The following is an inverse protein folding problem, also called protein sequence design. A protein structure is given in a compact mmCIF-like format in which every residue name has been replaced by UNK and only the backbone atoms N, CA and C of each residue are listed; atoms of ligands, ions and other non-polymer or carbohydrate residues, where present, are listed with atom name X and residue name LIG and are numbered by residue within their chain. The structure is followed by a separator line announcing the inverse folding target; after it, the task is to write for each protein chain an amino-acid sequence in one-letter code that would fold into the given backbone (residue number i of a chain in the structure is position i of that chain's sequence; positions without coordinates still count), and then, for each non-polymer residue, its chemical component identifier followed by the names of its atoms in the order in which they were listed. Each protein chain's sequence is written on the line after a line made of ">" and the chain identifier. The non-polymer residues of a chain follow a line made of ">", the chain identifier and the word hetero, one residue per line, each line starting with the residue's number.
data_IF_019996941004
#
_entry.id   IF_019996941004
#
_cell.length_a   1.000
_cell.length_b   1.000
_cell.length_c   1.000
_cell.angle_alpha   90.00
_cell.angle_beta   90.00
_cell.angle_gamma   90.00
#
_symmetry.space_group_name_H-M   'P 1'
#
loop_
_entity.id
_entity.type
_entity.pdbx_description
1 polymer ?
#
# COMPACT_ATOMS: atom_id res chain seq x y z
N UNK A 1 54.33 -14.87 1.44
CA UNK A 1 53.82 -13.99 2.50
C UNK A 1 52.71 -13.32 1.90
N UNK A 2 51.36 -13.07 2.83
CA UNK A 2 50.25 -12.38 2.95
C UNK A 2 49.03 -12.73 2.38
N UNK A 3 48.68 -13.97 2.37
CA UNK A 3 47.26 -14.55 2.22
C UNK A 3 46.95 -14.90 3.76
N UNK A 4 47.57 -15.64 5.06
CA UNK A 4 47.15 -15.78 6.25
C UNK A 4 46.81 -14.53 7.03
N UNK A 5 47.07 -13.25 6.89
CA UNK A 5 47.14 -12.04 7.95
C UNK A 5 45.97 -11.74 7.29
N UNK A 6 45.06 -11.71 6.57
CA UNK A 6 43.55 -10.84 6.79
C UNK A 6 42.56 -12.19 6.41
N UNK A 7 42.60 -13.45 7.40
CA UNK A 7 41.31 -14.11 7.98
C UNK A 7 41.77 -14.21 8.84
N UNK A 8 42.31 -12.83 10.21
CA UNK A 8 41.90 -12.95 11.31
C UNK A 8 41.65 -11.84 11.93
N UNK A 9 40.36 -11.37 11.66
CA UNK A 9 39.64 -10.05 11.92
C UNK A 9 38.45 -10.17 11.94
N UNK A 10 37.86 -11.59 11.09
CA UNK A 10 36.23 -12.04 10.84
C UNK A 10 36.32 -12.78 12.53
N UNK A 11 35.31 -11.89 12.96
CA UNK A 11 34.71 -12.10 14.04
C UNK A 11 33.26 -13.36 13.43
N UNK A 12 33.31 -14.50 14.37
CA UNK A 12 32.56 -15.49 13.93
C UNK A 12 31.07 -14.97 14.18
N UNK A 13 29.91 -14.37 13.33
CA UNK A 13 28.47 -13.76 13.73
C UNK A 13 28.16 -15.13 13.95
N UNK A 14 27.54 -14.84 15.15
CA UNK A 14 26.54 -16.06 16.21
C UNK A 14 25.30 -16.08 14.94
N UNK A 15 25.27 -17.56 15.07
CA UNK A 15 23.81 -17.84 14.14
C UNK A 15 22.45 -17.24 14.36
N UNK A 16 22.20 -16.51 15.60
CA UNK A 16 21.31 -15.25 16.33
C UNK A 16 21.57 -14.69 15.35
N UNK A 17 22.54 -13.64 15.06
CA UNK A 17 23.36 -12.73 14.04
C UNK A 17 23.03 -12.32 12.77
N UNK A 18 23.36 -13.55 12.18
CA UNK A 18 23.38 -13.92 10.91
C UNK A 18 21.71 -14.04 10.32
N UNK A 19 20.98 -14.50 11.14
CA UNK A 19 19.29 -15.06 11.07
C UNK A 19 18.39 -13.43 11.18
N UNK A 20 19.37 -13.04 11.92
CA UNK A 20 18.41 -11.37 11.84
C UNK A 20 18.79 -10.59 11.05
N UNK A 21 20.51 -11.08 10.38
CA UNK A 21 20.83 -10.30 9.55
C UNK A 21 20.28 -10.45 8.31
N UNK A 22 19.66 -11.88 8.14
CA UNK A 22 19.39 -12.22 7.08
C UNK A 22 17.63 -11.40 6.73
N UNK A 23 16.96 -11.85 8.14
CA UNK A 23 15.91 -11.23 7.99
C UNK A 23 15.30 -9.56 7.76
N UNK A 24 16.37 -8.95 8.14
CA UNK A 24 16.33 -7.63 7.93
C UNK A 24 16.96 -7.24 6.38
N UNK A 25 18.33 -8.09 5.73
CA UNK A 25 17.68 -8.19 4.06
C UNK A 25 16.81 -8.85 3.42
N UNK A 26 15.79 -9.35 4.04
CA UNK A 26 14.51 -9.99 3.38
C UNK A 26 13.31 -8.44 3.92
N UNK A 27 13.35 -8.07 4.58
CA UNK A 27 12.37 -6.79 4.82
C UNK A 27 12.83 -5.72 3.92
N UNK A 28 14.14 -5.48 3.98
CA UNK A 28 14.77 -4.05 2.96
C UNK A 28 15.30 -4.37 1.82
N UNK A 29 15.20 -5.74 1.40
CA UNK A 29 16.56 -5.99 0.35
C UNK A 29 17.82 -5.55 0.36
N UNK A 30 18.54 -6.19 -0.62
CA UNK A 30 19.89 -5.95 -0.72
C UNK A 30 20.43 -5.10 -2.12
N UNK A 31 21.35 -4.68 -2.31
CA UNK A 31 22.14 -3.68 -3.76
C UNK A 31 21.99 -4.98 -4.77
N UNK A 32 21.66 -6.45 -4.26
CA UNK A 32 21.36 -7.52 -5.31
C UNK A 32 19.68 -8.19 -5.61
N UNK A 33 19.08 -7.85 -4.53
CA UNK A 33 17.72 -8.80 -4.25
C UNK A 33 16.84 -8.01 -3.89
N UNK A 34 15.95 -7.85 -4.61
CA UNK A 34 14.17 -6.78 -3.89
C UNK A 34 14.21 -7.59 -2.41
N UNK A 35 12.98 -6.65 -1.47
CA UNK A 35 12.49 -7.19 -0.42
C UNK A 35 11.68 -7.93 -0.71
N UNK A 36 11.19 -8.84 0.26
CA UNK A 36 10.97 -10.30 0.12
C UNK A 36 9.03 -9.80 0.68
N UNK A 37 8.21 -10.52 0.42
CA UNK A 37 7.08 -10.49 1.12
C UNK A 37 6.93 -11.37 2.50
N UNK A 38 7.16 -10.60 2.96
CA UNK A 38 7.29 -11.74 4.67
C UNK A 38 6.24 -12.46 5.07
N UNK A 39 4.86 -11.48 4.87
CA UNK A 39 3.29 -11.79 5.42
C UNK A 39 2.56 -11.26 4.74
N UNK A 40 1.05 -11.64 4.88
CA UNK A 40 -0.05 -11.13 4.13
C UNK A 40 -0.21 -9.65 4.73
N UNK A 41 0.32 -9.34 5.51
CA UNK A 41 -0.56 -8.18 6.52
C UNK A 41 0.40 -7.21 6.36
N UNK A 42 1.97 -7.26 6.03
CA UNK A 42 2.98 -6.12 5.14
C UNK A 42 2.76 -5.93 3.85
N UNK A 43 1.75 -6.58 3.20
CA UNK A 43 1.81 -6.75 1.85
C UNK A 43 2.12 -5.08 1.46
N UNK A 44 0.90 -4.17 1.51
CA UNK A 44 1.32 -2.56 0.98
C UNK A 44 2.61 -2.24 1.19
N UNK A 45 3.11 -2.44 2.63
CA UNK A 45 4.75 -1.61 3.08
C UNK A 45 5.59 -2.75 2.04
N UNK A 46 5.48 -3.91 1.87
CA UNK A 46 6.32 -4.35 0.95
C UNK A 46 6.27 -3.88 -0.42
N UNK A 47 5.01 -4.42 -0.96
CA UNK A 47 4.50 -3.80 -2.23
C UNK A 47 5.40 -2.21 -2.60
N UNK A 48 5.34 -1.14 -2.04
CA UNK A 48 6.00 -0.07 -1.81
C UNK A 48 7.68 0.21 -1.92
N UNK A 49 7.49 -0.98 -0.79
CA UNK A 49 9.79 -1.24 -0.92
C UNK A 49 10.37 -1.69 -2.13
N UNK A 50 9.39 -2.87 -2.40
CA UNK A 50 9.68 -3.73 -3.89
C UNK A 50 9.70 -2.41 -5.17
N UNK A 51 8.86 -1.59 -5.58
CA UNK A 51 8.67 -1.04 -6.20
C UNK A 51 9.26 -0.02 -6.55
N UNK A 52 9.47 0.51 -5.17
CA UNK A 52 10.94 1.66 -5.13
C UNK A 52 11.93 1.31 -5.68
N UNK A 53 12.69 0.33 -4.71
CA UNK A 53 13.75 -0.90 -5.34
C UNK A 53 14.01 -1.19 -6.80
N UNK A 54 12.86 -1.93 -7.08
CA UNK A 54 13.17 -1.97 -8.78
C UNK A 54 12.89 -1.10 -9.49
N UNK A 55 12.44 0.54 -9.40
CA UNK A 55 12.31 1.40 -10.23
C UNK A 55 13.80 2.32 -9.97
N UNK A 56 14.66 1.83 -8.69
CA UNK A 56 15.86 2.60 -8.44
C UNK A 56 17.01 1.68 -9.19
N UNK A 57 16.91 0.22 -9.41
CA UNK A 57 17.94 -0.68 -9.62
C UNK A 57 17.51 -1.05 -10.84
N UNK A 58 16.43 -1.53 -11.16
CA UNK A 58 15.51 -1.47 -12.47
C UNK A 58 14.85 -1.16 -13.33
N UNK A 59 14.92 -0.12 -13.53
CA UNK A 59 13.75 1.12 -14.03
C UNK A 59 13.18 0.27 -15.14
N UNK A 60 13.73 -0.40 -16.47
CA UNK A 60 13.92 -0.75 -17.68
C UNK A 60 12.95 -2.09 -17.80
N UNK A 61 13.23 -3.55 -16.09
CA UNK A 61 12.43 -4.07 -16.10
C UNK A 61 11.01 -3.73 -15.81
N UNK A 62 11.11 -2.75 -14.66
CA UNK A 62 10.14 -2.10 -14.56
C UNK A 62 8.93 -1.48 -15.13
N UNK A 63 9.55 -0.83 -16.45
CA UNK A 63 8.77 -0.41 -17.63
C UNK A 63 7.92 -1.70 -18.15
N UNK A 64 8.07 -2.91 -18.47
CA UNK A 64 7.16 -4.27 -18.42
C UNK A 64 6.46 -4.29 -17.94
N UNK A 65 5.94 -4.41 -16.59
CA UNK A 65 4.42 -4.28 -16.18
C UNK A 65 3.53 -3.21 -16.26
N UNK A 66 4.33 -1.58 -16.39
CA UNK A 66 3.54 -0.57 -16.74
C UNK A 66 3.03 -1.12 -18.42
N UNK A 67 3.62 -1.15 -19.40
CA UNK A 67 3.95 -1.47 -20.54
C UNK A 67 3.97 -3.00 -20.82
N UNK A 68 2.84 -3.49 -20.92
CA UNK A 68 2.95 -5.67 -20.81
C UNK A 68 3.86 -5.71 -22.14
N UNK A 69 5.12 -6.22 -21.79
CA UNK A 69 5.60 -6.91 -22.83
C UNK A 69 4.88 -7.84 -23.65
N UNK A 70 5.13 -7.32 -25.18
CA UNK A 70 5.06 -8.25 -26.14
C UNK A 70 5.87 -9.05 -27.05
N UNK A 71 6.10 -10.14 -27.10
CA UNK A 71 6.76 -10.55 -28.28
C UNK A 71 7.17 -9.79 -28.86
N UNK A 72 8.53 -9.98 -29.57
CA UNK A 72 8.69 -9.52 -31.27
C UNK A 72 7.95 -10.35 -32.29
N UNK A 73 7.44 -9.41 -33.34
CA UNK A 73 7.05 -10.09 -34.35
C UNK A 73 7.83 -9.94 -35.30
N UNK A 74 7.15 -10.70 -37.06
CA UNK A 74 7.21 -10.09 -38.32
C UNK A 74 6.53 -8.91 -38.52
N UNK A 75 6.70 -8.55 -40.01
CA UNK A 75 5.75 -7.76 -40.36
C UNK A 75 4.24 -8.86 -40.73
N UNK A 76 4.59 -10.00 -40.92
CA UNK A 76 3.30 -10.96 -40.95
C UNK A 76 2.97 -11.19 -39.67
N UNK A 77 3.19 -11.31 -38.72
CA UNK A 77 2.65 -11.18 -37.29
C UNK A 77 3.14 -12.21 -36.87
N UNK A 78 4.16 -12.77 -37.34
CA UNK A 78 4.72 -14.50 -36.89
C UNK A 78 5.69 -14.01 -35.89
N UNK A 79 5.77 -14.40 -34.39
CA UNK A 79 6.60 -14.34 -33.59
C UNK A 79 7.77 -14.89 -34.23
N UNK A 80 8.49 -13.69 -33.80
CA UNK A 80 10.65 -14.01 -33.82
C UNK A 80 10.72 -15.36 -33.10
N UNK A 81 11.96 -15.63 -34.03
CA UNK A 81 12.75 -16.21 -32.80
C UNK A 81 13.90 -15.47 -32.08
N UNK A 82 14.51 -15.95 -31.11
CA UNK A 82 15.71 -15.30 -30.93
C UNK A 82 17.05 -14.77 -31.06
N UNK A 83 17.08 -15.70 -32.18
CA UNK A 83 18.35 -15.07 -33.45
C UNK A 83 18.08 -13.94 -33.66
N UNK A 84 16.94 -13.91 -34.63
CA UNK A 84 15.90 -12.72 -35.32
C UNK A 84 16.12 -11.28 -34.75
N UNK A 85 15.84 -11.28 -33.30
CA UNK A 85 15.78 -10.02 -32.24
C UNK A 85 16.76 -9.26 -32.78
N UNK A 86 16.44 -7.96 -32.85
CA UNK A 86 17.28 -6.30 -32.90
C UNK A 86 17.56 -6.63 -31.64
N UNK A 87 18.80 -5.64 -31.67
CA UNK A 87 19.40 -5.32 -30.08
C UNK A 87 18.35 -4.61 -29.61
N UNK A 88 17.48 -3.60 -29.83
CA UNK A 88 16.71 -3.46 -28.50
C UNK A 88 15.36 -4.54 -28.33
N UNK A 89 15.27 -5.27 -29.01
CA UNK A 89 14.20 -6.46 -28.87
C UNK A 89 14.65 -6.86 -27.89
N UNK A 90 16.20 -7.93 -27.94
CA UNK A 90 16.92 -8.49 -26.87
C UNK A 90 16.58 -7.94 -25.55
N UNK A 91 17.53 -6.79 -25.35
CA UNK A 91 17.42 -5.50 -24.26
C UNK A 91 16.01 -6.01 -23.37
N UNK A 92 14.68 -5.78 -24.04
CA UNK A 92 13.29 -5.71 -23.72
C UNK A 92 13.17 -6.98 -23.01
N UNK A 93 13.76 -8.26 -23.70
CA UNK A 93 13.10 -9.55 -23.67
C UNK A 93 14.07 -9.91 -22.54
N UNK A 94 15.19 -9.19 -22.26
CA UNK A 94 16.26 -9.52 -20.88
C UNK A 94 15.26 -8.75 -20.17
N UNK A 95 15.18 -7.45 -20.00
CA UNK A 95 14.33 -6.42 -19.28
C UNK A 95 12.77 -7.65 -18.94
N UNK A 96 12.07 -7.99 -19.22
CA UNK A 96 11.25 -8.95 -18.90
C UNK A 96 11.72 -10.13 -18.60
N UNK A 97 12.36 -10.82 -18.59
CA UNK A 97 13.08 -11.76 -17.67
C UNK A 97 13.59 -11.61 -16.52
N UNK A 98 14.18 -10.29 -16.65
CA UNK A 98 14.61 -10.11 -14.97
C UNK A 98 13.71 -9.34 -13.97
N UNK A 99 12.09 -8.62 -15.01
CA UNK A 99 10.93 -8.58 -14.10
C UNK A 99 10.48 -9.68 -13.53
N UNK A 100 10.54 -10.40 -14.25
CA UNK A 100 9.81 -12.06 -13.85
C UNK A 100 10.49 -12.75 -12.78
N UNK A 101 12.15 -13.01 -12.73
CA UNK A 101 13.07 -13.65 -11.88
C UNK A 101 12.78 -12.36 -10.36
N UNK A 102 12.65 -11.15 -10.77
CA UNK A 102 12.68 -10.44 -9.47
C UNK A 102 11.11 -10.38 -8.77
N UNK A 103 10.31 -10.75 -9.57
CA UNK A 103 9.15 -11.40 -8.57
C UNK A 103 8.94 -12.05 -7.60
N UNK A 104 9.85 -13.30 -8.53
CA UNK A 104 9.87 -14.61 -8.06
C UNK A 104 10.69 -14.55 -6.91
N UNK A 105 11.64 -14.06 -6.88
CA UNK A 105 12.35 -13.44 -5.73
C UNK A 105 11.70 -12.94 -4.17
N UNK A 106 11.19 -12.00 -4.72
CA UNK A 106 10.09 -10.87 -3.74
C UNK A 106 8.89 -11.98 -3.46
N UNK A 107 8.64 -13.04 -4.26
CA UNK A 107 6.96 -13.54 -3.57
C UNK A 107 7.71 -14.71 -3.07
N UNK A 108 6.66 -15.20 -2.17
CA UNK A 108 6.84 -16.81 -1.65
C UNK A 108 6.77 -17.39 -2.64
N UNK A 109 7.05 -19.29 -2.47
CA UNK A 109 6.97 -19.76 -3.79
C UNK A 109 5.26 -20.43 -3.42
N UNK A 110 4.88 -20.62 -2.11
CA UNK A 110 3.62 -21.16 -1.97
C UNK A 110 2.23 -20.07 -2.71
N UNK A 111 2.89 -18.82 -1.87
CA UNK A 111 2.02 -17.79 -2.92
C UNK A 111 1.83 -17.70 -4.66
N UNK A 112 3.32 -17.37 -4.60
CA UNK A 112 3.42 -17.62 -6.12
C UNK A 112 2.82 -18.74 -7.12
N UNK A 113 2.40 -19.89 -6.86
CA UNK A 113 2.17 -21.07 -7.20
C UNK A 113 0.30 -20.47 -7.29
N UNK A 114 0.17 -19.88 -6.65
CA UNK A 114 -1.56 -19.39 -6.32
C UNK A 114 -2.08 -18.26 -7.06
N UNK A 115 -0.90 -17.96 -7.68
CA UNK A 115 -1.34 -16.78 -8.54
C UNK A 115 -1.89 -16.93 -9.92
N UNK A 116 -3.19 -16.77 -10.83
CA UNK A 116 -3.58 -16.66 -12.16
C UNK A 116 -2.97 -15.86 -12.65
N UNK A 117 -2.16 -16.72 -13.43
CA UNK A 117 -1.16 -15.37 -14.53
C UNK A 117 -0.39 -16.27 -15.56
N UNK A 118 -0.48 -15.41 -16.41
CA UNK A 118 -0.51 -15.81 -18.04
C UNK A 118 1.55 -15.86 -18.43
N UNK A 119 1.98 -15.73 -16.88
CA UNK A 119 3.89 -15.83 -17.10
C UNK A 119 4.39 -14.48 -17.60
N UNK A 120 3.94 -14.00 -18.25
CA UNK A 120 4.57 -12.02 -18.08
C UNK A 120 4.23 -11.83 -16.88
N UNK A 121 5.58 -10.66 -16.41
CA UNK A 121 5.68 -10.12 -15.75
C UNK A 121 4.48 -9.16 -14.94
N UNK A 122 4.28 -8.41 -15.87
CA UNK A 122 2.61 -7.36 -15.58
C UNK A 122 1.90 -8.50 -15.23
N UNK A 123 1.45 -10.01 -15.62
CA UNK A 123 0.54 -10.85 -15.04
C UNK A 123 0.44 -11.25 -13.79
N UNK A 124 1.65 -11.80 -13.66
CA UNK A 124 2.11 -11.81 -12.02
C UNK A 124 1.67 -11.16 -11.25
N UNK A 125 2.48 -9.45 -11.74
CA UNK A 125 1.91 -8.47 -10.67
C UNK A 125 0.63 -7.74 -10.37
N UNK A 126 0.06 -8.20 -11.61
CA UNK A 126 -1.42 -7.92 -11.49
C UNK A 126 -2.39 -8.87 -11.00
N UNK A 127 -2.20 -10.19 -10.65
CA UNK A 127 -2.30 -11.04 -9.98
C UNK A 127 -2.03 -11.04 -8.39
N UNK A 128 -0.96 -10.92 -8.14
CA UNK A 128 -0.56 -10.39 -6.77
C UNK A 128 -1.29 -9.20 -6.36
N UNK A 129 -1.38 -8.32 -6.88
CA UNK A 129 -2.65 -7.11 -6.66
C UNK A 129 -4.15 -7.29 -6.10
N UNK A 130 -4.87 -8.39 -7.16
CA UNK A 130 -5.48 -8.65 -7.11
C UNK A 130 -5.82 -9.43 -5.95
N UNK A 131 -4.86 -9.90 -5.57
CA UNK A 131 -5.07 -10.89 -4.40
C UNK A 131 -5.01 -10.84 -2.99
N UNK A 132 -4.30 -9.69 -3.17
CA UNK A 132 -3.83 -9.03 -1.82
C UNK A 132 -4.81 -7.44 -1.43
N UNK A 133 -5.04 -6.28 -2.79
CA UNK A 133 -5.62 -5.44 -2.55
C UNK A 133 -7.39 -5.33 -3.16
N UNK A 134 -7.79 -7.14 -3.87
CA UNK A 134 -8.95 -7.50 -4.43
C UNK A 134 -8.83 -6.85 -5.97
N UNK A 135 -10.07 -7.35 -6.31
CA UNK A 135 -10.28 -6.35 -7.88
C UNK A 135 -10.54 -5.17 -7.92
N UNK A 136 -10.17 -4.45 -9.09
CA UNK A 136 -10.95 -3.15 -9.21
C UNK A 136 -12.50 -3.04 -9.00
N UNK A 137 -13.00 -4.12 -9.49
CA UNK A 137 -14.75 -4.05 -9.00
C UNK A 137 -14.95 -4.02 -7.47
N UNK A 138 -14.52 -4.73 -7.03
CA UNK A 138 -13.85 -4.93 -5.44
C UNK A 138 -13.78 -3.76 -4.78
N UNK A 139 -12.48 -2.93 -5.41
CA UNK A 139 -12.39 -1.75 -4.64
C UNK A 139 -13.12 -0.66 -4.46
N UNK A 140 -13.69 -0.65 -6.27
CA UNK A 140 -14.84 0.10 -6.42
C UNK A 140 -16.59 0.21 -5.54
N UNK A 141 -16.66 -1.26 -5.28
CA UNK A 141 -17.59 -1.55 -4.36
C UNK A 141 -17.18 -1.28 -2.75
N UNK A 142 -16.09 -1.46 -2.23
CA UNK A 142 -15.86 -1.04 -1.03
C UNK A 142 -15.64 0.56 -0.76
N UNK A 143 -15.50 1.47 -1.82
CA UNK A 143 -15.59 2.82 -2.09
C UNK A 143 -16.78 3.35 -1.68
N UNK A 144 -17.49 2.38 -2.94
CA UNK A 144 -19.42 2.86 -2.94
C UNK A 144 -19.75 2.54 -1.54
N UNK A 145 -19.42 1.99 -0.80
CA UNK A 145 -20.27 1.58 0.82
C UNK A 145 -19.44 2.59 1.28
N UNK A 146 -18.19 2.61 1.38
CA UNK A 146 -17.74 3.61 2.52
C UNK A 146 -18.00 4.57 1.98
N UNK A 147 -18.43 5.33 0.96
CA UNK A 147 -19.46 6.58 0.63
C UNK A 147 -20.45 6.90 1.47
N UNK A 148 -21.16 5.72 1.31
CA UNK A 148 -22.51 5.73 1.64
C UNK A 148 -22.70 5.61 3.15
N UNK A 149 -21.85 4.78 3.68
CA UNK A 149 -21.56 4.56 4.84
C UNK A 149 -21.39 6.31 5.94
N UNK A 150 -20.39 7.47 4.66
CA UNK A 150 -20.05 8.39 5.39
C UNK A 150 -21.32 9.33 4.97
N UNK A 151 -22.00 9.31 3.73
CA UNK A 151 -23.03 10.09 3.64
C UNK A 151 -24.46 9.72 4.80
N UNK A 152 -24.30 8.49 5.15
CA UNK A 152 -25.10 7.62 6.35
C UNK A 152 -25.08 7.66 7.63
N UNK A 153 -23.67 8.80 7.71
CA UNK A 153 -23.09 8.42 8.84
C UNK A 153 -23.51 9.30 10.63
N UNK A 154 -23.95 8.78 11.39
CA UNK A 154 -25.15 9.53 12.64
C UNK A 154 -24.51 8.85 13.70
N UNK A 155 -24.63 8.92 14.75
CA UNK A 155 -25.34 8.90 16.28
C UNK A 155 -26.39 7.15 15.99
N UNK A 156 -25.70 5.88 16.74
CA UNK A 156 -26.32 5.46 16.94
C UNK A 156 -27.46 5.01 18.05
N UNK A 157 -28.61 4.46 18.33
CA UNK A 157 -29.08 4.77 19.92
C UNK A 157 -28.51 3.72 20.75
N UNK A 158 -27.85 4.83 21.96
CA UNK A 158 -27.34 4.39 23.22
C UNK A 158 -25.94 4.62 23.00
N UNK A 159 -25.17 5.03 21.90
CA UNK A 159 -23.59 4.97 21.70
C UNK A 159 -23.98 6.66 22.36
N UNK A 160 -22.46 6.12 23.53
CA UNK A 160 -21.85 7.74 24.09
C UNK A 160 -20.85 8.23 22.97
N UNK A 161 -20.65 9.29 23.38
CA UNK A 161 -19.51 10.41 22.76
C UNK A 161 -18.48 10.01 22.35
N UNK A 162 -17.76 9.06 23.32
CA UNK A 162 -16.41 8.48 22.90
C UNK A 162 -16.65 7.16 21.79
N UNK A 163 -17.81 6.39 21.66
CA UNK A 163 -18.07 5.48 20.62
C UNK A 163 -18.05 6.15 19.35
N UNK A 164 -18.90 7.00 19.59
CA UNK A 164 -19.08 7.76 17.87
C UNK A 164 -18.18 8.32 17.47
N UNK A 165 -16.78 8.77 18.19
CA UNK A 165 -15.58 9.18 17.96
C UNK A 165 -14.69 7.99 17.64
N UNK A 166 -14.71 7.08 18.17
CA UNK A 166 -14.17 5.93 17.40
C UNK A 166 -14.04 5.52 15.94
N UNK A 167 -15.76 5.35 15.93
CA UNK A 167 -16.24 4.78 14.68
C UNK A 167 -15.81 6.04 13.70
N UNK A 168 -16.05 7.45 14.56
CA UNK A 168 -15.64 8.45 12.60
C UNK A 168 -14.22 7.87 12.33
N UNK A 169 -13.20 7.74 13.54
CA UNK A 169 -12.15 7.66 13.54
C UNK A 169 -11.70 6.76 12.35
N UNK A 170 -12.80 5.20 12.85
CA UNK A 170 -12.57 4.31 12.05
C UNK A 170 -12.61 4.60 10.11
N UNK A 171 -13.91 5.42 10.03
CA UNK A 171 -14.57 5.54 8.89
C UNK A 171 -13.22 6.24 8.09
N UNK A 172 -13.04 7.67 8.93
CA UNK A 172 -11.76 8.54 8.23
C UNK A 172 -10.84 7.87 7.52
N UNK A 173 -10.32 6.77 8.52
CA UNK A 173 -8.89 5.84 8.24
C UNK A 173 -9.19 5.03 6.95
N UNK A 174 -10.67 4.64 7.75
CA UNK A 174 -10.85 3.83 6.14
C UNK A 174 -10.91 3.70 4.75
N UNK A 175 -11.71 5.34 5.25
CA UNK A 175 -11.48 6.12 3.45
C UNK A 175 -9.97 6.63 3.15
N UNK A 176 -9.48 6.95 3.76
CA UNK A 176 -8.31 7.41 3.72
C UNK A 176 -7.06 5.87 3.08
N UNK A 177 -7.59 4.85 3.75
CA UNK A 177 -6.88 3.76 2.84
C UNK A 177 -6.83 3.35 1.68
N UNK A 178 -8.43 3.81 1.03
CA UNK A 178 -8.73 3.43 -0.36
C UNK A 178 -8.44 4.98 -1.28
N UNK A 179 -7.48 6.05 -0.76
CA UNK A 179 -7.84 6.90 -1.01
C UNK A 179 -8.77 8.12 -1.85
N UNK A 180 -10.31 7.79 -0.92
CA UNK A 180 -11.30 8.37 -1.17
C UNK A 180 -10.61 10.05 -0.22
N UNK A 181 -11.15 10.92 -1.61
CA UNK A 181 -10.83 12.13 -1.35
C UNK A 181 -12.12 12.93 -0.53
N UNK A 182 -12.01 13.44 0.36
CA UNK A 182 -12.58 14.53 1.04
C UNK A 182 -12.15 15.68 1.75
N UNK A 183 -12.80 16.74 1.56
CA UNK A 183 -12.51 18.21 2.41
C UNK A 183 -11.92 18.16 3.54
N UNK A 184 -11.28 18.89 4.05
CA UNK A 184 -10.85 18.83 5.59
C UNK A 184 -12.30 19.32 6.34
N UNK A 185 -13.11 20.06 6.12
CA UNK A 185 -14.68 20.56 6.54
C UNK A 185 -15.09 19.72 6.28
N UNK A 186 -15.73 18.82 5.61
CA UNK A 186 -16.22 17.47 5.09
C UNK A 186 -16.73 16.75 6.20
N UNK A 187 -15.00 16.25 6.66
CA UNK A 187 -14.97 15.11 8.33
C UNK A 187 -15.92 15.94 9.41
N UNK A 188 -15.24 17.12 9.42
CA UNK A 188 -16.22 17.70 10.57
C UNK A 188 -17.35 18.08 10.83
N UNK A 189 -17.47 18.60 9.44
CA UNK A 189 -18.81 18.93 9.14
C UNK A 189 -20.07 17.98 9.98
N UNK A 190 -19.62 16.39 8.96
CA UNK A 190 -19.88 14.90 9.36
C UNK A 190 -19.79 14.33 10.73
N UNK A 191 -19.12 14.86 11.83
CA UNK A 191 -18.79 14.36 12.88
C UNK A 191 -19.83 15.45 13.70
N UNK A 192 -19.90 16.46 13.69
CA UNK A 192 -20.62 17.79 14.28
C UNK A 192 -21.97 17.04 14.21
N UNK A 193 -22.48 17.04 12.72
CA UNK A 193 -24.02 16.61 12.36
C UNK A 193 -24.45 15.36 13.20
N UNK A 194 -23.79 14.31 13.36
CA UNK A 194 -23.49 12.91 13.93
C UNK A 194 -23.90 13.12 15.29
N UNK A 195 -23.46 14.22 15.97
CA UNK A 195 -23.54 14.46 17.60
C UNK A 195 -24.68 14.90 17.91
N UNK A 196 -25.38 14.09 19.37
CA UNK A 196 -26.28 14.14 19.99
C UNK A 196 -27.00 15.35 20.16
N UNK A 197 -27.85 16.15 19.42
CA UNK A 197 -28.07 17.66 18.70
C UNK A 197 -28.18 18.15 20.45
N UNK A 198 -29.63 17.44 21.01
CA UNK A 198 -29.50 17.50 22.36
C UNK A 198 -28.37 18.22 23.76
N UNK A 199 -27.42 17.17 23.12
CA UNK A 199 -25.77 17.45 24.12
C UNK A 199 -24.94 18.02 23.65
N UNK A 200 -25.21 18.28 22.33
CA UNK A 200 -23.78 19.02 21.61
C UNK A 200 -24.68 20.63 21.48
N UNK A 201 -25.36 20.62 20.77
CA UNK A 201 -26.10 21.42 20.29
C UNK A 201 -26.03 23.16 20.60
N UNK A 202 -25.38 23.56 22.12
CA UNK A 202 -25.02 24.28 22.38
C UNK A 202 -23.57 24.67 21.66
N UNK A 203 -22.71 24.33 22.34
CA UNK A 203 -21.13 23.85 22.06
C UNK A 203 -21.15 24.12 20.28
N UNK A 204 -21.47 23.43 20.18
CA UNK A 204 -21.17 23.53 18.33
C UNK A 204 -21.71 24.96 18.27
N UNK A 205 -22.49 25.22 18.57
CA UNK A 205 -23.43 26.87 17.72
C UNK A 205 -22.25 27.70 18.09
N UNK A 206 -21.77 27.83 19.61
CA UNK A 206 -20.25 28.59 20.28
C UNK A 206 -19.27 28.60 19.44
N UNK A 207 -18.87 27.38 18.92
CA UNK A 207 -17.56 27.13 17.97
C UNK A 207 -17.89 27.57 16.47
N UNK A 208 -18.94 27.41 16.43
CA UNK A 208 -19.67 28.24 14.79
C UNK A 208 -19.25 29.47 15.19
N UNK A 209 -20.06 30.38 15.71
CA UNK A 209 -20.36 31.95 15.92
C UNK A 209 -18.86 32.68 16.38
N UNK A 210 -17.99 31.64 17.67
CA UNK A 210 -16.73 32.22 17.54
C UNK A 210 -15.73 32.22 15.83
N UNK A 211 -16.09 31.94 15.21
CA UNK A 211 -15.26 31.08 14.24
C UNK A 211 -13.82 30.13 14.42
N UNK A 212 -13.60 29.75 15.60
CA UNK A 212 -12.96 28.44 15.98
C UNK A 212 -12.90 27.21 15.08
N UNK A 213 -14.46 27.16 14.38
CA UNK A 213 -15.03 26.15 13.92
C UNK A 213 -14.72 25.68 12.64
N UNK A 214 -13.96 27.03 11.89
CA UNK A 214 -13.25 27.36 10.59
C UNK A 214 -12.10 26.79 10.74
N UNK A 215 -11.71 25.75 9.48
CA UNK A 215 -10.49 25.26 8.93
C UNK A 215 -9.81 24.08 10.20
N UNK A 216 -10.44 23.74 11.12
CA UNK A 216 -10.34 23.16 12.23
C UNK A 216 -10.43 21.66 10.72
N UNK A 217 -8.57 20.67 11.65
CA UNK A 217 -8.85 19.33 11.33
C UNK A 217 -9.59 18.42 11.82
N UNK A 218 -10.53 17.34 11.75
CA UNK A 218 -10.93 16.13 12.43
C UNK A 218 -10.34 16.01 13.87
N UNK A 219 -9.17 16.16 13.81
CA UNK A 219 -8.26 15.68 15.06
C UNK A 219 -8.80 16.82 15.94
N UNK A 220 -8.21 18.00 15.37
CA UNK A 220 -8.41 19.33 16.44
C UNK A 220 -9.98 19.47 16.76
N UNK A 221 -11.05 18.89 15.99
CA UNK A 221 -12.26 18.97 16.42
C UNK A 221 -12.58 17.99 17.68
N UNK A 222 -12.26 16.71 17.44
CA UNK A 222 -12.26 15.60 18.30
C UNK A 222 -11.44 15.94 19.90
N UNK A 223 -10.42 16.46 19.52
CA UNK A 223 -10.43 16.96 20.92
C UNK A 223 -10.57 18.23 21.64
N UNK A 224 -11.37 19.11 20.83
CA UNK A 224 -12.09 19.89 21.61
C UNK A 224 -13.77 19.41 22.38
N UNK A 225 -14.05 18.31 21.39
CA UNK A 225 -15.16 17.56 21.48
C UNK A 225 -14.67 16.93 22.83
N UNK A 226 -13.63 16.25 22.89
CA UNK A 226 -13.29 15.34 24.28
C UNK A 226 -13.04 16.25 25.52
N UNK A 227 -12.28 17.19 25.67
CA UNK A 227 -12.47 18.83 26.55
C UNK A 227 -13.44 18.48 26.83
N UNK A 228 -14.38 19.37 26.21
CA UNK A 228 -15.77 20.05 26.80
C UNK A 228 -16.79 18.05 27.02
N UNK A 229 -16.54 16.88 26.96
CA UNK A 229 -17.28 15.94 27.42
C UNK A 229 -16.68 16.25 28.49
N UNK A 230 -15.10 16.13 29.21
CA UNK A 230 -14.73 15.87 30.79
C UNK A 230 -15.05 16.90 31.50
N UNK A 231 -15.19 18.26 31.37
CA UNK A 231 -16.00 19.45 32.04
C UNK A 231 -17.60 19.44 32.27
N UNK A 232 -18.18 18.23 31.87
CA UNK A 232 -19.70 18.04 31.81
C UNK A 232 -19.84 17.13 33.21
#
# INVERSE_FOLDING_TARGET
>A
MNTEFYNAFATPSSPAAVVQAMNLDNETGTTQKPPKLMSIEEYHGSKDRFENWVQANHLRSWECILKKYVLPCTDMHVEKELSEFTDQERVMYRAEKMMISLLQQAIKEDIFILLQHDKASKSVWDALRIKFEGSENMIKSKKALLKKEFDLFSSLPGEDTKQLIERSCHLVRSMSMLSIKKDRDEFVDKLADALPQKEWGTYLMILKNTGVYDGLTIGQFIEKIESQNLEQ
#
